data_IF_440804609718
#
_entry.id   IF_440804609718
#
_cell.length_a   1.000
_cell.length_b   1.000
_cell.length_c   1.000
_cell.angle_alpha   90.00
_cell.angle_beta   90.00
_cell.angle_gamma   90.00
#
_symmetry.space_group_name_H-M   'P 1'
#
loop_
_entity.id
_entity.type
_entity.pdbx_description
1 polymer ?
#
# COMPACT_ATOMS: atom_id res chain seq x y z
N UNK A 1 15.66 13.28 -0.64
CA UNK A 1 14.80 12.59 -2.13
C UNK A 1 13.67 11.22 -1.08
N UNK A 2 12.42 11.48 -0.71
CA UNK A 2 11.65 10.57 -0.55
C UNK A 2 11.62 9.31 -0.70
N UNK A 3 12.75 8.51 -1.33
CA UNK A 3 12.65 7.36 -1.44
C UNK A 3 12.34 6.60 -2.82
N UNK A 4 12.16 5.68 -3.68
CA UNK A 4 12.03 5.19 -4.74
C UNK A 4 10.43 4.95 -4.24
N UNK A 5 9.53 5.15 -5.08
CA UNK A 5 7.88 4.62 -5.06
C UNK A 5 7.00 5.47 -6.29
N UNK A 6 5.82 5.10 -6.70
CA UNK A 6 4.90 4.77 -7.94
C UNK A 6 3.57 5.37 -7.20
N UNK A 7 3.15 6.56 -7.52
CA UNK A 7 1.78 7.20 -7.15
C UNK A 7 1.48 7.81 -8.50
N UNK A 8 0.10 7.60 -8.42
CA UNK A 8 -0.42 8.99 -9.66
C UNK A 8 -0.24 10.39 -9.65
N UNK A 9 0.43 10.85 -8.27
CA UNK A 9 0.98 12.23 -8.21
C UNK A 9 2.47 12.21 -7.52
N UNK A 10 3.36 11.39 -8.39
CA UNK A 10 4.43 11.50 -8.37
C UNK A 10 4.90 11.47 -9.81
N UNK A 11 5.32 12.20 -10.50
CA UNK A 11 5.82 13.27 -11.77
C UNK A 11 7.02 12.05 -12.19
N UNK A 12 7.31 11.74 -13.46
CA UNK A 12 8.43 11.05 -14.36
C UNK A 12 9.33 9.72 -13.44
N UNK A 13 7.88 8.85 -13.37
CA UNK A 13 7.89 8.02 -12.65
C UNK A 13 7.16 6.67 -13.44
N UNK A 14 6.51 7.19 -14.27
CA UNK A 14 5.45 6.09 -15.05
C UNK A 14 5.66 5.40 -16.24
N UNK A 15 7.30 5.27 -16.48
CA UNK A 15 8.01 4.50 -17.19
C UNK A 15 9.00 3.41 -16.73
N UNK A 16 8.95 3.76 -15.05
CA UNK A 16 10.35 2.47 -14.56
C UNK A 16 9.23 0.86 -14.58
N UNK A 17 10.13 0.14 -14.88
CA UNK A 17 9.20 -1.02 -15.02
C UNK A 17 9.38 -2.23 -13.82
N UNK A 18 8.75 -2.48 -12.70
CA UNK A 18 8.94 -3.90 -11.60
C UNK A 18 9.17 -4.55 -12.42
N UNK A 19 10.82 -4.97 -11.61
CA UNK A 19 11.67 -6.34 -12.47
C UNK A 19 11.21 -7.79 -11.26
N UNK A 20 11.79 -8.77 -11.83
CA UNK A 20 12.08 -9.49 -11.12
C UNK A 20 13.02 -9.73 -10.01
N UNK A 21 13.09 -10.04 -8.77
CA UNK A 21 14.19 -9.95 -7.67
C UNK A 21 13.62 -8.94 -7.05
N UNK A 22 13.07 -7.96 -7.16
CA UNK A 22 12.10 -6.36 -6.70
C UNK A 22 11.26 -7.05 -5.37
N UNK A 23 11.92 -6.38 -4.22
CA UNK A 23 10.86 -6.05 -2.86
C UNK A 23 10.21 -4.84 -3.14
N UNK A 24 9.12 -4.76 -3.04
CA UNK A 24 8.27 -3.47 -2.55
C UNK A 24 7.06 -4.15 -2.24
N UNK A 25 6.56 -1.95 -1.00
CA UNK A 25 5.41 -2.43 -0.88
C UNK A 25 4.18 -1.67 -1.63
N UNK A 26 3.02 -2.58 -1.36
CA UNK A 26 1.58 -1.99 -1.90
C UNK A 26 1.22 -1.35 -0.99
N UNK A 27 0.57 -0.08 -1.15
CA UNK A 27 0.07 0.49 -0.16
C UNK A 27 -1.20 1.43 -0.70
N UNK A 28 -2.38 0.99 -0.20
CA UNK A 28 -3.59 1.65 -0.51
C UNK A 28 -4.40 2.49 0.46
N UNK A 29 -4.21 3.68 0.68
CA UNK A 29 -4.96 4.73 1.50
C UNK A 29 -6.22 4.86 1.58
N UNK A 30 -7.01 4.16 1.69
CA UNK A 30 -8.51 4.53 1.97
C UNK A 30 -9.04 5.71 2.72
N UNK A 31 -10.05 6.53 2.47
CA UNK A 31 -10.46 8.33 3.61
C UNK A 31 -12.21 8.00 3.36
N UNK A 32 -12.78 7.92 4.37
CA UNK A 32 -14.15 8.08 4.40
C UNK A 32 -14.24 9.40 5.41
N UNK A 33 -15.24 10.38 5.48
CA UNK A 33 -16.14 10.92 6.43
C UNK A 33 -16.33 10.10 7.32
N UNK A 34 -16.47 10.31 8.59
CA UNK A 34 -17.27 9.64 10.04
C UNK A 34 -18.43 10.77 10.37
N UNK A 35 -19.87 11.30 10.05
CA UNK A 35 -20.88 11.76 10.37
C UNK A 35 -20.69 11.85 11.70
N UNK A 36 -20.66 10.43 12.56
CA UNK A 36 -21.12 10.18 13.57
C UNK A 36 -20.04 10.74 14.58
N UNK A 37 -19.05 11.11 13.83
CA UNK A 37 -17.56 11.38 15.28
C UNK A 37 -17.45 12.94 14.69
N UNK A 38 -18.38 13.88 14.48
CA UNK A 38 -17.92 15.26 14.33
C UNK A 38 -17.44 15.62 12.96
N UNK A 39 -18.28 14.85 11.92
CA UNK A 39 -17.35 15.08 10.37
C UNK A 39 -15.35 14.64 10.33
N UNK A 40 -15.52 14.20 11.59
CA UNK A 40 -13.67 13.50 10.91
C UNK A 40 -13.37 12.51 10.17
N UNK A 41 -12.70 12.56 9.55
CA UNK A 41 -11.97 11.91 8.69
C UNK A 41 -11.30 10.90 9.29
N UNK A 42 -11.77 9.35 8.91
CA UNK A 42 -11.06 8.10 8.86
C UNK A 42 -10.28 8.05 7.56
N UNK A 43 -8.79 7.63 7.93
CA UNK A 43 -8.16 7.35 6.91
C UNK A 43 -7.73 5.64 8.05
N UNK A 44 -7.99 4.67 6.38
CA UNK A 44 -7.39 3.53 7.21
C UNK A 44 -6.31 3.05 5.84
N UNK A 45 -4.75 2.79 6.00
CA UNK A 45 -3.81 2.63 5.56
C UNK A 45 -3.95 0.48 5.23
N UNK A 46 -3.52 0.56 3.83
CA UNK A 46 -3.34 -1.35 3.96
C UNK A 46 -2.01 -0.86 3.42
N UNK A 47 -1.30 -1.97 3.41
CA UNK A 47 0.15 -1.83 3.40
C UNK A 47 0.56 -4.06 3.32
N UNK A 48 0.71 -4.26 2.40
CA UNK A 48 1.70 -5.24 2.02
C UNK A 48 3.18 -5.37 1.25
N UNK A 49 3.93 -6.15 1.87
CA UNK A 49 4.91 -6.07 1.44
C UNK A 49 5.42 -7.94 0.35
N UNK A 50 5.97 -7.25 -1.11
CA UNK A 50 5.47 -8.20 -1.78
C UNK A 50 6.92 -8.58 -2.27
N UNK A 51 7.23 -9.53 -2.72
CA UNK A 51 8.52 -9.99 -4.29
C UNK A 51 8.02 -10.28 -5.51
N UNK A 52 8.96 -9.45 -5.96
CA UNK A 52 8.90 -10.53 -7.73
C UNK A 52 9.35 -11.75 -7.83
N UNK A 53 8.31 -12.91 -7.74
CA UNK A 53 9.17 -14.24 -8.75
C UNK A 53 9.11 -14.59 -9.75
N UNK A 54 9.37 -15.63 -10.76
CA UNK A 54 9.32 -16.32 -11.28
C UNK A 54 7.45 -16.71 -11.67
N UNK A 55 6.80 -16.71 -10.37
CA UNK A 55 5.37 -17.24 -10.39
C UNK A 55 4.45 -15.75 -10.65
N UNK A 56 5.18 -14.65 -10.82
CA UNK A 56 4.38 -13.04 -10.19
C UNK A 56 4.84 -12.54 -9.21
N UNK A 57 4.06 -11.74 -8.32
CA UNK A 57 4.21 -11.05 -7.06
C UNK A 57 3.65 -12.19 -5.94
N UNK A 58 4.91 -12.35 -4.81
CA UNK A 58 3.93 -12.97 -3.82
C UNK A 58 4.15 -12.15 -2.67
N UNK A 59 3.54 -12.70 -1.87
CA UNK A 59 3.68 -12.05 -0.75
C UNK A 59 4.59 -12.42 0.65
N UNK A 60 5.33 -11.92 1.00
CA UNK A 60 6.48 -12.19 2.09
C UNK A 60 6.13 -12.63 3.31
N UNK A 61 4.96 -12.37 3.82
CA UNK A 61 3.87 -13.21 4.91
C UNK A 61 2.79 -13.50 4.98
N UNK A 62 1.92 -13.92 5.11
CA UNK A 62 0.42 -14.39 5.38
C UNK A 62 -0.01 -13.19 5.69
N UNK A 63 -1.02 -12.84 4.56
CA UNK A 63 -2.33 -11.68 4.82
C UNK A 63 -2.77 -11.30 5.77
N UNK A 64 -2.31 -9.99 5.82
CA UNK A 64 -3.86 -10.03 7.15
C UNK A 64 -5.39 -10.41 7.01
N UNK A 65 -6.20 -11.21 7.86
CA UNK A 65 -6.66 -11.27 7.78
C UNK A 65 -8.42 -10.68 8.39
N UNK A 66 -8.02 -9.53 9.11
CA UNK A 66 -9.65 -8.39 10.04
C UNK A 66 -8.48 -7.35 10.40
N UNK A 67 -9.20 -6.44 10.52
CA UNK A 67 -8.32 -5.20 11.46
C UNK A 67 -8.49 -5.38 13.04
N UNK A 68 -7.40 -5.54 13.98
CA UNK A 68 -7.53 -5.07 15.08
C UNK A 68 -8.01 -4.20 15.79
N UNK A 69 -8.80 -3.82 16.77
CA UNK A 69 -9.49 -2.82 17.35
C UNK A 69 -8.75 -2.99 18.98
N UNK A 70 -7.86 -2.30 18.82
CA UNK A 70 -7.03 -1.88 20.50
C UNK A 70 -7.89 -0.55 21.68
N UNK A 71 -8.08 -1.22 21.80
CA UNK A 71 -8.97 -0.20 23.45
C UNK A 71 -8.28 0.11 24.29
#
# INVERSE_FOLDING_TARGET
AVGPSFAPFRELRADLMIQSNNIFSFEFITHTALPSFGNRRLRINFEDNVIVTNQGVELLYPRNERILLIR
#
